data_IF_374918453188
#
_entry.id   IF_374918453188
#
_cell.length_a   1.000
_cell.length_b   1.000
_cell.length_c   1.000
_cell.angle_alpha   90.00
_cell.angle_beta   90.00
_cell.angle_gamma   90.00
#
_symmetry.space_group_name_H-M   'P 1'
#
loop_
_entity.id
_entity.type
_entity.pdbx_description
1 polymer ?
#
# COMPACT_ATOMS: atom_id res chain seq x y z
N UNK A 1 -13.97 -41.37 -17.28
CA UNK A 1 -12.87 -40.03 -17.23
C UNK A 1 -13.97 -38.86 -17.17
N UNK A 2 -13.80 -37.91 -15.78
CA UNK A 2 -14.45 -37.00 -14.99
C UNK A 2 -13.76 -35.62 -15.95
N UNK A 3 -14.51 -34.89 -16.61
CA UNK A 3 -14.36 -33.60 -17.07
C UNK A 3 -14.51 -32.49 -15.85
N UNK A 4 -13.80 -32.28 -14.89
CA UNK A 4 -13.18 -31.43 -13.94
C UNK A 4 -12.89 -30.56 -14.19
N UNK A 5 -13.71 -29.08 -14.41
CA UNK A 5 -13.26 -27.86 -15.37
C UNK A 5 -12.44 -27.55 -14.79
N UNK A 6 -10.83 -27.49 -15.00
CA UNK A 6 -10.10 -26.80 -14.27
C UNK A 6 -9.87 -25.21 -14.09
N UNK A 7 -11.00 -24.35 -14.70
CA UNK A 7 -11.10 -23.33 -14.95
C UNK A 7 -11.26 -22.74 -14.15
N UNK A 8 -9.88 -22.34 -13.24
CA UNK A 8 -10.05 -21.54 -11.50
C UNK A 8 -10.62 -20.19 -12.10
N UNK A 9 -11.67 -19.81 -11.62
CA UNK A 9 -12.01 -18.24 -12.06
C UNK A 9 -10.94 -17.27 -11.97
N UNK A 10 -10.65 -16.79 -13.03
CA UNK A 10 -9.54 -15.59 -13.35
C UNK A 10 -10.12 -14.90 -11.79
N UNK A 11 -9.48 -14.43 -10.87
CA UNK A 11 -10.19 -13.42 -10.00
C UNK A 11 -9.83 -11.89 -10.91
N UNK A 12 -10.92 -11.41 -10.87
CA UNK A 12 -10.83 -10.03 -11.98
C UNK A 12 -10.38 -9.25 -11.03
N UNK A 13 -9.59 -8.62 -11.65
CA UNK A 13 -8.96 -7.09 -10.21
C UNK A 13 -10.32 -5.99 -10.54
N UNK A 14 -11.27 -5.39 -9.81
CA UNK A 14 -12.11 -4.54 -10.07
C UNK A 14 -11.47 -3.24 -10.58
N UNK A 15 -12.12 -2.79 -11.88
CA UNK A 15 -11.60 -1.37 -12.36
C UNK A 15 -11.08 -0.27 -11.66
N UNK A 16 -11.82 -0.72 -10.38
CA UNK A 16 -12.03 1.04 -9.50
C UNK A 16 -10.22 0.66 -8.96
N UNK A 17 -9.69 -0.72 -8.55
CA UNK A 17 -8.56 -0.87 -7.99
C UNK A 17 -7.34 -0.35 -9.39
N UNK A 18 -7.22 -0.93 -10.51
CA UNK A 18 -6.78 -0.38 -11.36
C UNK A 18 -6.38 1.11 -11.54
N UNK A 19 -7.52 1.67 -11.32
CA UNK A 19 -7.55 3.19 -11.76
C UNK A 19 -6.87 3.94 -10.19
N UNK A 20 -6.91 3.23 -9.27
CA UNK A 20 -6.27 3.64 -7.65
C UNK A 20 -4.42 3.41 -8.12
N UNK A 21 -4.58 2.06 -8.47
CA UNK A 21 -3.06 1.61 -8.68
C UNK A 21 -2.10 2.89 -9.55
N UNK A 22 -2.65 3.12 -10.96
CA UNK A 22 -2.41 4.05 -11.89
C UNK A 22 -2.51 5.40 -10.87
N UNK A 23 -3.12 5.88 -10.30
CA UNK A 23 -3.54 6.96 -9.39
C UNK A 23 -1.46 7.09 -9.11
N UNK A 24 -1.76 6.23 -7.96
CA UNK A 24 -0.30 5.59 -7.01
C UNK A 24 0.88 5.81 -8.25
N UNK A 25 1.20 4.81 -9.26
CA UNK A 25 2.37 4.96 -10.05
C UNK A 25 2.78 6.08 -10.73
N UNK A 26 1.93 7.07 -10.89
CA UNK A 26 1.74 8.25 -11.44
C UNK A 26 2.35 9.20 -10.84
N UNK A 27 1.64 9.31 -9.70
CA UNK A 27 2.12 10.29 -8.05
C UNK A 27 3.18 10.00 -7.64
N UNK A 28 3.16 8.84 -7.46
CA UNK A 28 4.50 7.59 -7.01
C UNK A 28 5.62 8.10 -7.57
N UNK A 29 5.82 8.28 -8.80
CA UNK A 29 6.60 7.97 -9.99
C UNK A 29 7.11 9.22 -9.85
N UNK A 30 6.40 10.59 -10.02
CA UNK A 30 6.55 11.80 -10.36
C UNK A 30 7.22 12.19 -8.92
N UNK A 31 6.85 12.43 -7.76
CA UNK A 31 7.27 12.31 -6.40
C UNK A 31 8.29 11.91 -5.98
N UNK A 32 8.45 10.79 -6.76
CA UNK A 32 9.76 10.21 -6.33
C UNK A 32 11.14 10.25 -7.01
N UNK A 33 10.60 10.70 -8.62
CA UNK A 33 11.63 11.74 -9.93
C UNK A 33 11.96 12.75 -8.59
N UNK A 34 10.78 14.00 -8.72
CA UNK A 34 11.27 15.05 -8.24
C UNK A 34 11.81 15.01 -6.56
N UNK A 35 11.82 14.55 -5.82
CA UNK A 35 12.43 14.23 -4.91
C UNK A 35 14.13 13.56 -4.98
N UNK A 36 14.37 12.80 -5.98
CA UNK A 36 15.48 12.76 -6.09
C UNK A 36 16.47 14.00 -6.97
N UNK A 37 15.68 14.46 -7.99
CA UNK A 37 16.68 15.91 -8.77
C UNK A 37 16.12 17.01 -8.48
N UNK A 38 15.35 17.21 -7.55
CA UNK A 38 15.15 18.35 -7.19
C UNK A 38 15.83 18.76 -5.61
N UNK A 39 17.15 18.78 -5.23
CA UNK A 39 17.56 18.44 -3.78
C UNK A 39 17.16 19.66 -2.88
N UNK A 40 16.33 19.49 -1.46
CA UNK A 40 16.66 20.38 -0.76
C UNK A 40 17.14 20.25 0.70
N UNK A 41 17.22 19.07 0.56
CA UNK A 41 17.79 18.17 1.54
C UNK A 41 18.79 16.76 1.27
N UNK A 42 19.68 16.54 1.36
CA UNK A 42 20.78 15.35 0.72
C UNK A 42 20.46 14.35 1.99
N UNK A 43 20.01 14.39 3.06
CA UNK A 43 20.02 13.54 4.21
C UNK A 43 18.81 12.24 3.72
N UNK A 44 17.72 13.22 3.34
CA UNK A 44 16.31 12.21 3.08
C UNK A 44 16.07 11.77 1.48
N UNK A 45 16.73 12.73 0.81
CA UNK A 45 16.50 12.47 -0.61
C UNK A 45 16.56 11.25 -1.57
N UNK A 46 17.75 10.65 -1.39
CA UNK A 46 17.85 9.16 -2.01
C UNK A 46 17.01 8.39 -1.68
N UNK A 47 16.80 8.10 -0.02
CA UNK A 47 15.91 7.12 0.84
C UNK A 47 14.45 7.35 0.60
N UNK A 48 14.26 8.70 0.22
CA UNK A 48 12.51 8.90 0.05
C UNK A 48 12.12 8.57 -1.24
N UNK A 49 12.99 9.20 -1.98
CA UNK A 49 12.87 8.84 -3.75
C UNK A 49 12.73 7.67 -4.06
N UNK A 50 14.11 6.79 -3.95
CA UNK A 50 14.07 5.55 -4.09
C UNK A 50 12.90 4.70 -3.40
N UNK A 51 12.50 4.88 -2.38
CA UNK A 51 10.99 4.04 -1.80
C UNK A 51 10.39 4.31 -2.36
N UNK A 52 9.65 5.76 -2.57
CA UNK A 52 8.50 5.90 -3.58
C UNK A 52 8.32 5.92 -5.01
N UNK A 53 9.60 5.68 -5.72
CA UNK A 53 10.07 5.28 -7.43
C UNK A 53 9.82 3.47 -7.53
N UNK A 54 10.27 2.47 -6.12
CA UNK A 54 10.07 1.38 -6.27
C UNK A 54 8.54 1.02 -5.81
N UNK A 55 7.94 1.87 -5.04
CA UNK A 55 6.54 1.70 -4.55
C UNK A 55 5.65 1.85 -6.21
N UNK A 56 6.04 2.87 -6.64
CA UNK A 56 5.70 2.75 -8.36
C UNK A 56 5.94 2.14 -9.41
N UNK A 57 6.90 1.88 -9.44
CA UNK A 57 7.15 0.65 -10.68
C UNK A 57 6.53 -0.66 -9.99
N UNK A 58 6.75 -0.96 -8.90
CA UNK A 58 5.61 -2.42 -8.63
C UNK A 58 4.56 -2.27 -8.54
N UNK A 59 3.35 -1.11 -8.43
CA UNK A 59 2.22 -0.88 -8.72
C UNK A 59 2.10 -0.70 -10.12
N UNK A 60 2.95 0.06 -10.79
CA UNK A 60 2.56 -0.40 -12.38
C UNK A 60 3.16 -1.85 -12.90
N UNK A 61 3.64 -2.53 -12.56
CA UNK A 61 4.09 -3.54 -13.08
C UNK A 61 2.58 -4.52 -12.34
N UNK A 62 1.93 -4.06 -11.37
CA UNK A 62 0.58 -5.01 -11.01
C UNK A 62 -0.30 -4.49 -11.70
N UNK A 63 -0.30 -3.19 -12.05
CA UNK A 63 -1.28 -3.17 -13.25
C UNK A 63 -0.94 -3.93 -15.13
N UNK A 64 0.54 -3.72 -14.83
CA UNK A 64 0.39 -4.06 -16.60
C UNK A 64 0.56 -5.98 -16.96
N UNK A 65 0.99 -6.30 -15.64
CA UNK A 65 0.31 -7.76 -15.38
C UNK A 65 -0.40 -8.43 -15.18
N UNK A 66 -1.49 -7.47 -14.68
CA UNK A 66 -2.67 -7.97 -14.13
C UNK A 66 -2.25 -8.58 -12.76
N UNK A 67 -1.52 -8.95 -12.06
CA UNK A 67 -1.21 -9.64 -11.06
C UNK A 67 -1.24 -9.58 -9.44
N UNK A 68 -2.36 -9.99 -9.01
CA UNK A 68 -3.57 -9.64 -8.08
C UNK A 68 -1.60 -9.74 -6.47
N UNK A 69 -0.92 -10.94 -7.18
CA UNK A 69 0.23 -11.09 -5.94
C UNK A 69 0.85 -9.26 -5.65
N UNK A 70 1.45 -8.54 -7.51
CA UNK A 70 1.88 -7.54 -7.15
C UNK A 70 0.82 -6.51 -6.75
N UNK A 71 -0.08 -6.37 -6.68
CA UNK A 71 -1.15 -5.42 -5.72
C UNK A 71 -0.94 -5.89 -4.16
N UNK A 72 -0.71 -7.02 -4.01
CA UNK A 72 -0.93 -7.06 -2.77
C UNK A 72 0.78 -6.76 -2.11
N UNK A 73 1.78 -6.82 -2.90
CA UNK A 73 3.48 -6.85 -2.96
C UNK A 73 3.58 -5.16 -2.71
N UNK A 74 2.70 -4.22 -3.71
CA UNK A 74 2.62 -3.25 -4.02
C UNK A 74 1.78 -2.16 -2.39
N UNK A 75 0.63 -2.96 -1.76
CA UNK A 75 0.10 -2.71 -0.53
C UNK A 75 0.98 -2.77 0.63
N UNK A 76 1.49 -3.87 0.23
CA UNK A 76 2.50 -4.10 1.75
C UNK A 76 3.79 -3.24 1.72
N UNK A 77 4.10 -3.16 0.84
CA UNK A 77 5.35 -1.66 0.59
C UNK A 77 4.91 -1.19 0.88
N UNK A 78 3.72 -0.56 0.55
CA UNK A 78 2.96 1.22 1.10
C UNK A 78 3.26 1.37 2.38
N UNK A 79 2.63 0.45 3.00
CA UNK A 79 2.43 -0.15 4.40
C UNK A 79 3.44 0.23 5.00
N UNK A 80 4.51 -0.58 4.58
CA UNK A 80 5.72 -0.66 5.35
C UNK A 80 6.54 0.44 5.14
N UNK A 81 6.33 1.10 3.85
CA UNK A 81 6.76 3.01 3.73
C UNK A 81 6.45 3.47 5.21
N UNK A 82 4.97 3.59 5.15
CA UNK A 82 4.30 4.39 6.32
C UNK A 82 4.87 4.64 7.19
N UNK A 83 5.12 2.90 7.93
CA UNK A 83 5.55 2.44 9.10
C UNK A 83 6.88 3.43 9.54
N UNK A 84 7.95 2.84 8.62
CA UNK A 84 9.26 3.25 8.44
C UNK A 84 9.48 4.72 8.94
N UNK A 85 8.49 5.78 8.02
CA UNK A 85 8.05 7.14 7.63
C UNK A 85 7.65 7.57 9.50
N UNK A 86 7.28 6.51 10.22
CA UNK A 86 6.55 6.71 11.48
C UNK A 86 6.96 6.29 12.27
N UNK A 87 8.18 5.89 12.25
CA UNK A 87 9.16 5.27 13.28
C UNK A 87 10.28 5.92 13.24
N UNK A 88 10.58 6.76 12.13
CA UNK A 88 11.40 7.90 12.18
C UNK A 88 11.08 8.64 12.46
N UNK A 89 10.03 9.14 13.05
CA UNK A 89 9.61 11.17 12.96
C UNK A 89 9.21 10.59 14.61
N UNK A 90 8.72 9.23 15.05
CA UNK A 90 8.85 8.87 16.40
C UNK A 90 10.37 8.58 17.46
N UNK A 91 11.32 8.91 16.51
CA UNK A 91 12.77 8.70 16.75
C UNK A 91 13.03 10.09 16.74
N UNK A 92 12.28 11.25 16.29
CA UNK A 92 12.81 12.57 16.51
C UNK A 92 13.01 13.72 18.27
N UNK A 93 13.79 13.75 18.80
CA UNK A 93 13.86 14.57 19.82
C UNK A 93 12.29 15.47 20.56
N UNK A 94 11.54 15.77 19.57
CA UNK A 94 10.25 16.53 19.64
C UNK A 94 9.55 16.04 18.33
N UNK A 95 8.70 15.26 18.51
CA UNK A 95 7.95 14.23 17.79
C UNK A 95 6.83 15.27 17.35
N UNK A 96 6.61 15.31 16.08
CA UNK A 96 5.55 16.42 15.64
C UNK A 96 4.38 15.70 15.86
N UNK A 97 3.20 16.72 16.87
CA UNK A 97 1.70 16.58 17.01
C UNK A 97 1.13 16.08 16.23
N UNK A 98 0.76 16.25 14.84
CA UNK A 98 0.68 15.98 14.19
C UNK A 98 1.24 14.71 13.47
N UNK A 99 2.19 14.04 13.50
CA UNK A 99 2.29 12.85 13.22
C UNK A 99 2.12 11.58 14.35
N UNK A 100 2.05 12.38 15.03
CA UNK A 100 1.27 11.64 16.87
C UNK A 100 0.25 11.14 16.86
N UNK A 101 -0.70 12.04 16.18
CA UNK A 101 -2.23 12.30 15.93
C UNK A 101 -2.38 11.12 14.87
N UNK A 102 -1.88 11.76 13.87
CA UNK A 102 -1.80 10.35 12.64
C UNK A 102 -1.96 8.78 12.74
N UNK A 103 -0.34 8.60 14.01
CA UNK A 103 -0.07 7.14 13.90
C UNK A 103 -1.48 6.60 14.82
N UNK A 104 -2.03 7.38 15.84
CA UNK A 104 -3.06 7.10 16.71
C UNK A 104 -4.36 6.65 16.00
N UNK A 105 -4.46 7.55 15.24
CA UNK A 105 -5.56 7.60 13.82
C UNK A 105 -5.52 6.10 13.15
N UNK A 106 -4.47 6.23 12.71
CA UNK A 106 -4.00 4.66 11.52
C UNK A 106 -4.06 3.64 12.61
N UNK A 107 -3.98 3.33 13.97
CA UNK A 107 -4.04 2.06 14.99
C UNK A 107 -5.34 1.98 14.73
N UNK A 108 -6.04 3.15 15.29
CA UNK A 108 -7.38 3.09 15.74
C UNK A 108 -8.28 2.16 14.63
N UNK A 109 -8.02 3.03 13.31
CA UNK A 109 -8.92 2.64 12.23
C UNK A 109 -8.07 1.34 11.72
N UNK A 110 -6.92 0.75 11.88
CA UNK A 110 -6.91 -0.68 11.41
C UNK A 110 -7.10 -1.51 12.55
N UNK A 111 -7.38 -1.15 13.84
CA UNK A 111 -8.26 -1.96 14.78
C UNK A 111 -9.43 -2.38 14.75
N UNK A 112 -9.98 -1.34 14.01
CA UNK A 112 -11.68 -1.04 13.32
C UNK A 112 -12.01 -1.89 12.17
N UNK A 113 -10.87 -1.64 11.19
CA UNK A 113 -10.81 -3.10 10.09
C UNK A 113 -10.44 -3.83 10.12
N UNK A 114 -9.62 -5.15 11.64
CA UNK A 114 -9.41 -6.01 12.02
C UNK A 114 -10.75 -6.42 12.44
N UNK A 115 -11.64 -5.49 13.42
CA UNK A 115 -12.98 -6.35 13.77
C UNK A 115 -13.92 -6.12 12.92
N UNK A 116 -14.33 -5.36 12.05
CA UNK A 116 -14.97 -5.45 10.95
C UNK A 116 -14.64 -6.72 10.10
N UNK A 117 -13.35 -6.88 9.86
CA UNK A 117 -12.93 -7.93 8.79
C UNK A 117 -13.49 -9.71 9.92
N UNK A 118 -13.63 -9.76 11.29
CA UNK A 118 -13.62 -10.70 11.83
C UNK A 118 -15.42 -10.62 11.92
N UNK A 119 -15.80 -9.42 11.97
CA UNK A 119 -17.31 -10.01 12.48
C UNK A 119 -17.99 -10.23 10.66
N UNK A 120 -17.34 -9.70 9.84
CA UNK A 120 -17.99 -10.33 8.17
C UNK A 120 -17.73 -11.86 8.25
N UNK A 121 -16.16 -12.87 8.78
CA UNK A 121 -16.25 -13.79 8.60
C UNK A 121 -16.68 -14.85 9.54
N UNK A 122 -17.22 -14.30 10.77
CA UNK A 122 -18.10 -14.92 11.29
C UNK A 122 -19.60 -15.35 11.12
N UNK A 123 -19.68 -14.31 10.41
CA UNK A 123 -21.22 -14.22 9.50
C UNK A 123 -21.57 -14.98 8.35
N UNK A 124 -20.26 -14.97 7.68
CA UNK A 124 -20.25 -16.04 6.90
C UNK A 124 -20.59 -17.15 7.18
N UNK A 125 -19.51 -17.79 8.59
CA UNK A 125 -19.97 -19.02 8.93
C UNK A 125 -21.14 -19.59 9.26
N UNK A 126 -21.93 -18.60 9.58
CA UNK A 126 -23.28 -18.59 10.21
C UNK A 126 -24.40 -18.89 8.93
N UNK A 127 -24.22 -18.25 7.73
CA UNK A 127 -25.15 -18.61 6.80
C UNK A 127 -24.88 -19.87 5.86
N UNK A 128 -24.13 -20.49 6.43
CA UNK A 128 -23.49 -22.39 5.92
C UNK A 128 -23.81 -23.03 6.88
#
# INVERSE_FOLDING_TARGET
MSNIPTSRPTIAIPLWVTIFALIVCILGGALGVMTLFVQTDPGMTVSWGGRTIGLAIVTGMAVYLKSPILYMAAFAGGIARDFGDMIAEMSKVEPSTGATVGAVLFILLGIGGFIAANISRKSEANVL
#
